data_IF_425331648767
#
_entry.id   IF_425331648767
#
_cell.length_a   1.000
_cell.length_b   1.000
_cell.length_c   1.000
_cell.angle_alpha   90.00
_cell.angle_beta   90.00
_cell.angle_gamma   90.00
#
_symmetry.space_group_name_H-M   'P 1'
#
loop_
_entity.id
_entity.type
_entity.pdbx_description
1 polymer ?
#
# COMPACT_ATOMS: atom_id res chain seq x y z
N UNK A 1 -33.62 -0.53 -18.26
CA UNK A 1 -32.73 -1.57 -18.16
C UNK A 1 -31.92 -1.32 -16.67
N UNK A 2 -32.77 -2.28 -15.47
CA UNK A 2 -32.25 -2.23 -14.25
C UNK A 2 -30.86 -3.24 -14.74
N UNK A 3 -29.32 -2.32 -14.94
CA UNK A 3 -28.13 -3.09 -15.19
C UNK A 3 -28.08 -3.72 -13.50
N UNK A 4 -26.93 -4.28 -13.80
CA UNK A 4 -26.83 -5.36 -12.58
C UNK A 4 -26.77 -4.19 -11.02
N UNK A 5 -27.71 -4.40 -10.41
CA UNK A 5 -27.56 -3.40 -9.60
C UNK A 5 -26.57 -3.52 -8.21
N UNK A 6 -25.64 -5.01 -8.29
CA UNK A 6 -24.67 -5.18 -7.33
C UNK A 6 -23.51 -4.42 -7.04
N UNK A 7 -22.75 -4.02 -8.26
CA UNK A 7 -21.97 -2.55 -8.29
C UNK A 7 -22.32 -1.21 -8.20
N UNK A 8 -23.10 -1.20 -8.36
CA UNK A 8 -23.73 0.36 -8.40
C UNK A 8 -24.54 0.82 -6.51
N UNK A 9 -25.33 -0.30 -6.45
CA UNK A 9 -25.88 -0.82 -4.80
C UNK A 9 -24.66 -0.71 -3.87
N UNK A 10 -23.82 -1.15 -4.00
CA UNK A 10 -22.61 -0.90 -3.22
C UNK A 10 -21.92 0.36 -2.85
N UNK A 11 -21.79 0.91 -4.13
CA UNK A 11 -21.09 2.19 -4.15
C UNK A 11 -21.68 3.18 -3.87
N UNK A 12 -23.23 3.47 -3.78
CA UNK A 12 -23.95 4.94 -4.02
C UNK A 12 -25.25 4.41 -3.28
N UNK A 13 -25.56 3.70 -2.27
CA UNK A 13 -26.06 3.36 -1.63
C UNK A 13 -26.13 2.56 -0.06
N UNK A 14 -24.58 2.17 -0.07
CA UNK A 14 -23.94 1.79 1.29
C UNK A 14 -23.79 2.75 2.66
N UNK A 15 -24.63 2.45 3.63
CA UNK A 15 -24.66 3.15 4.68
C UNK A 15 -23.55 2.59 5.29
N UNK A 16 -22.51 2.24 5.27
CA UNK A 16 -21.23 1.19 5.71
C UNK A 16 -20.19 2.07 4.80
N UNK A 17 -19.30 2.38 5.64
CA UNK A 17 -17.93 3.00 5.20
C UNK A 17 -16.93 2.25 3.65
N UNK A 18 -16.52 2.85 2.89
CA UNK A 18 -15.94 1.86 2.40
C UNK A 18 -14.57 1.44 2.54
N UNK A 19 -14.40 -0.09 2.14
CA UNK A 19 -13.36 -0.83 2.58
C UNK A 19 -12.01 0.14 1.85
N UNK A 20 -11.29 0.22 2.84
CA UNK A 20 -9.85 0.67 2.10
C UNK A 20 -8.55 -0.64 2.39
N UNK A 21 -8.24 -1.00 1.03
CA UNK A 21 -7.82 -1.97 1.03
C UNK A 21 -6.16 -1.55 1.20
N UNK A 22 -5.54 0.02 1.03
CA UNK A 22 -4.34 -0.08 1.65
C UNK A 22 -4.36 0.30 3.18
N UNK A 23 -4.84 0.46 3.52
CA UNK A 23 -5.07 0.00 5.02
C UNK A 23 -5.04 -0.96 5.33
N UNK A 24 -6.16 -2.05 4.90
CA UNK A 24 -5.45 -3.80 5.45
C UNK A 24 -4.07 -3.85 5.12
N UNK A 25 -3.48 -3.76 3.76
CA UNK A 25 -2.60 -4.03 3.64
C UNK A 25 -1.21 -3.29 4.40
N UNK A 26 -1.14 -2.46 4.86
CA UNK A 26 -0.55 -1.93 5.94
C UNK A 26 -0.61 -2.20 7.16
N UNK A 27 -1.75 -2.37 7.63
CA UNK A 27 -1.93 -3.25 8.78
C UNK A 27 -1.54 -4.70 8.99
N UNK A 28 -1.52 -5.52 8.08
CA UNK A 28 -1.01 -6.54 7.42
C UNK A 28 0.67 -6.43 7.65
N UNK A 29 1.26 -5.38 7.63
CA UNK A 29 2.50 -5.22 7.87
C UNK A 29 3.18 -5.74 6.13
N UNK A 30 2.60 -5.53 4.85
CA UNK A 30 2.78 -5.62 3.89
C UNK A 30 4.54 -4.74 3.61
N UNK A 31 5.23 -5.60 3.16
CA UNK A 31 7.00 -4.75 2.51
C UNK A 31 6.41 -4.02 1.87
N UNK A 32 5.54 -4.17 0.79
CA UNK A 32 5.77 -2.71 -0.38
C UNK A 32 4.65 -2.75 -0.44
N UNK A 33 3.88 -1.22 -0.05
CA UNK A 33 2.49 -0.75 -0.88
C UNK A 33 2.66 0.51 -1.03
N UNK A 34 1.83 0.39 -2.65
CA UNK A 34 1.65 1.21 -3.33
C UNK A 34 0.13 1.90 -4.23
N UNK A 35 0.29 3.14 -4.51
CA UNK A 35 -1.07 3.33 -5.38
C UNK A 35 -0.83 3.98 -6.67
N UNK A 36 -1.55 4.18 -7.43
CA UNK A 36 -1.07 4.33 -8.69
C UNK A 36 -3.06 4.79 -9.39
N UNK A 37 -2.57 5.42 -10.95
CA UNK A 37 -3.70 5.71 -11.33
C UNK A 37 -4.03 5.18 -12.95
N UNK A 38 -4.43 4.22 -13.36
CA UNK A 38 -4.55 3.78 -14.94
C UNK A 38 -4.15 5.15 -15.85
N UNK A 39 -4.72 6.26 -15.50
CA UNK A 39 -5.05 6.87 -16.75
C UNK A 39 -3.07 7.95 -16.43
N UNK A 40 -2.67 7.71 -15.39
CA UNK A 40 -1.34 7.74 -14.98
C UNK A 40 -0.08 7.08 -15.49
N UNK A 41 0.49 6.57 -16.67
CA UNK A 41 0.96 5.52 -17.12
C UNK A 41 2.84 5.92 -16.70
N UNK A 42 3.39 6.95 -16.35
CA UNK A 42 4.72 7.31 -15.94
C UNK A 42 4.45 6.67 -14.69
N UNK A 43 3.73 7.17 -13.65
CA UNK A 43 3.43 6.67 -12.10
C UNK A 43 3.21 5.03 -12.58
N UNK A 44 2.27 4.57 -12.99
CA UNK A 44 2.15 3.07 -12.95
C UNK A 44 3.39 2.12 -13.03
N UNK A 45 3.59 3.03 -14.44
CA UNK A 45 5.36 2.25 -14.84
C UNK A 45 5.81 2.29 -13.90
N UNK A 46 6.45 3.54 -13.44
CA UNK A 46 7.45 3.49 -11.72
C UNK A 46 6.60 2.79 -10.77
N UNK A 47 5.93 2.65 -10.70
CA UNK A 47 5.55 1.90 -9.07
C UNK A 47 5.58 0.44 -9.48
N UNK A 48 5.03 -0.01 -10.33
CA UNK A 48 5.30 -1.14 -11.09
C UNK A 48 6.46 -2.35 -11.09
N UNK A 49 7.62 -1.26 -11.85
CA UNK A 49 9.57 -1.63 -12.26
C UNK A 49 9.58 -1.54 -9.86
N UNK A 50 9.16 -0.45 -9.39
CA UNK A 50 9.86 -0.68 -8.13
C UNK A 50 9.30 -1.94 -7.24
N UNK A 51 7.89 -2.68 -7.61
CA UNK A 51 7.56 -3.34 -7.04
C UNK A 51 7.84 -4.86 -7.48
N UNK A 52 8.81 -4.67 -8.82
CA UNK A 52 9.40 -5.63 -9.47
C UNK A 52 10.90 -5.89 -8.76
N UNK A 53 11.40 -5.24 -8.68
CA UNK A 53 12.68 -5.01 -7.83
C UNK A 53 12.60 -5.24 -6.28
N UNK A 54 10.90 -5.54 -5.79
CA UNK A 54 11.24 -5.80 -4.01
C UNK A 54 11.64 -7.16 -3.79
N UNK A 55 11.66 -7.21 -2.84
CA UNK A 55 12.48 -8.62 -2.11
C UNK A 55 10.75 -8.48 -0.99
N UNK A 56 9.93 -9.46 -1.57
CA UNK A 56 8.78 -9.61 0.10
C UNK A 56 7.13 -9.24 -0.49
N UNK A 57 6.17 -9.10 -0.36
CA UNK A 57 4.83 -8.99 -0.68
C UNK A 57 5.22 -7.45 -1.29
N UNK A 58 4.18 -7.45 -2.28
CA UNK A 58 4.37 -6.01 -2.71
C UNK A 58 2.41 -6.21 -3.00
N UNK A 59 1.77 -5.17 -2.43
CA UNK A 59 0.74 -4.69 -2.97
C UNK A 59 0.03 -3.18 -3.45
N UNK A 60 -0.40 -3.31 -4.68
CA UNK A 60 -0.24 -1.96 -5.54
C UNK A 60 -2.18 -1.94 -5.49
N UNK A 61 -2.40 -0.94 -5.42
CA UNK A 61 -3.49 -0.48 -5.18
C UNK A 61 -3.65 0.50 -6.99
N UNK A 62 -4.15 -0.20 -8.21
CA UNK A 62 -4.69 0.86 -9.12
C UNK A 62 -6.17 1.36 -9.28
N UNK A 63 -6.64 2.30 -8.77
CA UNK A 63 -7.68 3.52 -9.77
C UNK A 63 -7.74 3.60 -10.79
N UNK A 64 -9.13 2.64 -11.39
CA UNK A 64 -9.14 2.60 -12.78
C UNK A 64 -10.42 2.97 -13.08
N UNK A 65 -11.32 3.90 -13.98
CA UNK A 65 -12.12 4.19 -14.73
C UNK A 65 -13.13 2.88 -15.11
N UNK A 66 -14.32 2.87 -14.69
CA UNK A 66 -15.15 2.13 -14.94
C UNK A 66 -16.70 2.74 -16.00
N UNK A 67 -16.58 2.57 -17.39
CA UNK A 67 -17.01 3.16 -18.55
C UNK A 67 -18.41 2.94 -17.70
N UNK A 68 -18.79 1.57 -17.62
CA UNK A 68 -20.40 0.83 -17.27
C UNK A 68 -20.59 0.83 -16.15
N UNK A 69 -19.86 0.97 -15.25
CA UNK A 69 -20.50 1.05 -13.79
C UNK A 69 -20.37 2.46 -13.06
N UNK A 70 -19.31 2.85 -13.13
CA UNK A 70 -18.90 4.40 -12.06
C UNK A 70 -17.96 5.20 -13.19
N UNK A 71 -18.45 5.85 -14.77
CA UNK A 71 -17.47 6.53 -15.17
C UNK A 71 -17.26 7.65 -14.42
N UNK A 72 -16.10 8.74 -14.70
CA UNK A 72 -15.88 9.99 -14.08
C UNK A 72 -15.67 9.88 -13.44
N UNK A 73 -15.21 8.62 -12.06
CA UNK A 73 -14.92 8.27 -10.66
C UNK A 73 -14.02 8.58 -10.47
N UNK A 74 -13.01 8.73 -11.21
CA UNK A 74 -11.84 9.74 -10.70
C UNK A 74 -11.32 10.90 -11.42
N UNK A 75 -12.35 11.76 -12.34
CA UNK A 75 -12.01 12.61 -13.02
C UNK A 75 -11.08 13.78 -11.83
N UNK A 76 -11.62 13.94 -11.16
CA UNK A 76 -10.61 14.67 -10.33
C UNK A 76 -9.47 14.34 -9.57
N UNK A 77 -9.03 13.27 -9.91
CA UNK A 77 -7.62 12.97 -10.16
C UNK A 77 -6.34 12.42 -11.42
N UNK A 78 -7.76 13.03 -12.09
CA UNK A 78 -7.00 12.53 -13.74
C UNK A 78 -7.38 13.89 -15.16
N UNK A 79 -8.26 14.62 -14.25
CA UNK A 79 -8.58 15.80 -15.80
C UNK A 79 -7.22 16.76 -14.97
N UNK A 80 -7.15 17.83 -16.00
CA UNK A 80 -5.71 18.62 -15.76
C UNK A 80 -5.69 19.12 -14.54
N UNK A 81 -7.15 19.90 -14.31
CA UNK A 81 -7.21 20.77 -13.42
C UNK A 81 -7.02 19.94 -12.36
N UNK A 82 -7.82 18.84 -11.93
CA UNK A 82 -8.09 18.05 -10.37
C UNK A 82 -7.40 17.71 -10.19
N UNK A 83 -6.35 16.74 -11.32
CA UNK A 83 -4.78 16.07 -11.07
C UNK A 83 -3.83 17.23 -9.78
N UNK A 84 -3.72 18.71 -10.38
CA UNK A 84 -2.83 19.13 -9.47
C UNK A 84 -3.36 19.94 -8.42
N UNK A 85 -4.26 19.71 -8.25
CA UNK A 85 -5.17 20.15 -6.82
C UNK A 85 -4.99 19.03 -5.90
N UNK A 86 -5.55 17.93 -6.28
CA UNK A 86 -6.02 16.68 -5.74
C UNK A 86 -4.54 15.81 -5.47
N UNK A 87 -4.27 15.48 -6.20
CA UNK A 87 -3.08 14.89 -6.08
C UNK A 87 -2.09 14.85 -5.16
N UNK A 88 -1.44 14.20 -4.34
CA UNK A 88 -0.53 14.36 -3.17
C UNK A 88 0.37 13.23 -3.96
N UNK A 89 1.39 13.61 -4.33
CA UNK A 89 2.59 13.00 -4.82
C UNK A 89 3.49 12.29 -3.68
N UNK A 90 4.14 11.06 -3.53
CA UNK A 90 4.63 10.54 -2.62
C UNK A 90 5.99 10.27 -3.36
N UNK A 91 7.07 11.36 -2.55
CA UNK A 91 8.68 10.99 -3.98
C UNK A 91 9.52 10.76 -2.52
N UNK A 92 10.11 9.32 -2.05
CA UNK A 92 10.83 9.27 -1.06
C UNK A 92 12.04 10.38 -1.27
N UNK A 93 12.46 11.11 0.09
CA UNK A 93 13.24 12.32 -0.16
C UNK A 93 12.76 13.51 0.47
N UNK A 94 10.83 13.48 -0.61
CA UNK A 94 10.86 14.84 -0.68
C UNK A 94 9.91 15.13 0.33
N UNK A 95 9.30 16.55 0.39
CA UNK A 95 8.19 17.18 0.98
C UNK A 95 7.24 17.11 0.42
N UNK A 96 6.41 16.57 1.09
CA UNK A 96 4.74 16.26 1.00
C UNK A 96 4.00 17.89 0.70
N UNK A 97 4.05 17.80 -0.25
CA UNK A 97 3.54 19.68 -0.71
C UNK A 97 2.91 19.36 -2.29
N UNK A 98 1.77 19.99 -2.05
CA UNK A 98 0.45 20.08 -3.49
C UNK A 98 -0.74 20.95 -3.57
N UNK A 99 -1.14 21.19 -4.56
CA UNK A 99 -2.32 21.96 -4.94
C UNK A 99 -1.61 22.49 -6.29
N UNK A 100 -2.80 23.68 -6.71
CA UNK A 100 -2.32 24.46 -8.11
C UNK A 100 -1.21 25.63 -8.00
N UNK A 101 -0.82 25.75 -6.65
CA UNK A 101 -0.07 26.85 -6.29
C UNK A 101 0.92 26.15 -5.20
N UNK A 102 0.61 25.16 -4.94
CA UNK A 102 1.53 24.68 -3.90
C UNK A 102 1.68 25.16 -2.41
N UNK A 103 -0.02 25.53 -2.22
CA UNK A 103 -0.81 26.28 -1.24
C UNK A 103 -0.67 25.16 0.04
N UNK A 104 -0.89 23.99 -0.27
CA UNK A 104 -1.14 22.91 0.82
C UNK A 104 0.14 22.12 0.46
N UNK A 105 0.20 21.35 2.13
CA UNK A 105 0.99 20.51 2.74
C UNK A 105 0.62 19.29 3.72
N UNK A 106 1.29 18.50 3.85
CA UNK A 106 0.95 17.48 4.70
C UNK A 106 2.04 17.21 5.95
N UNK A 107 1.72 17.38 6.99
CA UNK A 107 2.19 17.88 8.37
C UNK A 107 1.47 16.27 9.25
N UNK A 108 2.63 15.88 10.15
CA UNK A 108 2.32 14.48 10.97
C UNK A 108 2.28 14.85 12.46
N UNK A 109 1.11 15.16 12.95
CA UNK A 109 0.98 15.69 14.66
C UNK A 109 0.29 14.37 15.18
N UNK A 110 1.26 14.09 16.27
CA UNK A 110 0.66 12.61 16.71
C UNK A 110 0.47 11.47 16.01
N UNK A 111 1.01 10.94 15.38
CA UNK A 111 1.03 9.98 14.07
C UNK A 111 0.16 9.77 13.38
N UNK A 112 -0.25 10.99 12.92
CA UNK A 112 -1.41 11.44 12.17
C UNK A 112 -1.30 12.17 11.14
N UNK A 113 -1.18 11.98 9.65
CA UNK A 113 -1.03 12.95 8.89
C UNK A 113 -2.28 13.87 8.67
N UNK A 114 -1.80 15.03 8.16
CA UNK A 114 -2.86 16.18 8.26
C UNK A 114 -2.49 16.82 6.84
N UNK A 115 -3.20 17.46 6.47
CA UNK A 115 -3.34 18.52 5.39
C UNK A 115 -3.61 20.13 6.01
N UNK A 116 -2.48 20.95 5.49
CA UNK A 116 -2.43 22.28 6.31
C UNK A 116 -2.20 23.43 5.22
N UNK A 117 -2.65 24.66 4.97
CA UNK A 117 -1.72 25.56 4.21
C UNK A 117 -0.62 25.79 4.60
N UNK A 118 0.04 25.84 4.02
CA UNK A 118 1.66 26.11 3.88
C UNK A 118 2.20 27.10 4.26
N UNK A 119 1.03 27.75 4.35
CA UNK A 119 1.20 29.21 4.66
C UNK A 119 1.02 29.46 6.49
N UNK A 120 0.27 28.56 6.79
CA UNK A 120 -0.15 28.42 8.27
C UNK A 120 1.46 27.95 9.08
N UNK A 121 2.29 27.12 8.82
CA UNK A 121 3.24 26.68 9.16
C UNK A 121 4.74 26.69 8.91
N UNK A 122 5.64 26.58 9.47
CA UNK A 122 7.24 26.64 9.08
C UNK A 122 7.64 25.24 8.12
N UNK A 123 8.14 25.69 7.06
CA UNK A 123 8.30 25.15 6.04
C UNK A 123 9.13 23.62 6.92
N UNK A 124 9.61 23.73 8.03
CA UNK A 124 10.35 22.55 8.70
C UNK A 124 9.60 21.72 8.97
N UNK A 125 8.18 22.10 9.08
CA UNK A 125 6.99 21.37 9.96
C UNK A 125 6.17 20.25 9.07
N UNK A 126 7.11 20.59 7.26
CA UNK A 126 6.26 19.59 6.25
C UNK A 126 6.89 18.57 6.45
N UNK A 127 6.05 17.62 5.81
CA UNK A 127 6.68 15.65 6.23
C UNK A 127 7.68 15.71 5.23
N UNK A 128 8.23 15.32 5.01
CA UNK A 128 9.26 14.64 3.81
C UNK A 128 8.90 12.99 4.16
N UNK A 129 8.30 12.90 3.16
CA UNK A 129 8.15 11.34 2.69
C UNK A 129 9.26 10.09 3.08
N UNK A 130 9.32 9.36 3.82
CA UNK A 130 10.12 8.07 4.14
C UNK A 130 9.21 6.67 3.56
N UNK A 131 9.91 6.16 2.27
CA UNK A 131 9.20 4.85 2.19
C UNK A 131 9.69 3.25 2.88
N UNK A 132 11.03 4.31 3.56
CA UNK A 132 11.70 2.99 4.24
C UNK A 132 10.87 2.77 5.95
N UNK A 133 10.60 3.38 6.39
CA UNK A 133 10.16 3.20 7.53
C UNK A 133 9.48 1.77 7.94
N UNK A 134 10.01 1.09 8.71
CA UNK A 134 9.83 0.24 9.14
C UNK A 134 8.84 0.05 10.10
N UNK A 135 8.25 1.00 10.69
CA UNK A 135 7.16 0.96 11.31
C UNK A 135 5.60 1.54 10.54
N UNK A 136 5.05 1.11 9.90
CA UNK A 136 4.30 0.85 8.76
C UNK A 136 2.59 2.34 9.37
N UNK A 137 2.61 3.17 10.55
CA UNK A 137 2.18 3.88 11.18
C UNK A 137 1.58 5.26 10.21
N UNK A 138 3.04 5.71 9.80
CA UNK A 138 2.93 7.21 9.07
C UNK A 138 2.26 6.54 7.45
N UNK A 139 2.63 6.14 6.66
CA UNK A 139 2.25 4.89 5.74
C UNK A 139 0.54 5.11 5.86
N UNK A 140 0.22 4.40 7.31
CA UNK A 140 -1.34 4.04 7.22
C UNK A 140 -2.06 4.87 7.09
N UNK A 141 -1.77 6.34 8.32
CA UNK A 141 -1.99 7.29 7.83
C UNK A 141 -2.24 8.30 7.15
N UNK A 142 -1.16 8.24 6.07
CA UNK A 142 -1.40 8.42 4.99
C UNK A 142 -2.37 7.89 3.67
N UNK A 143 -2.37 6.72 3.87
CA UNK A 143 -3.37 6.31 3.46
C UNK A 143 -4.80 6.38 3.71
N UNK A 144 -4.95 7.00 4.89
CA UNK A 144 -6.18 7.42 5.05
C UNK A 144 -6.69 8.89 4.92
N UNK A 145 -5.84 9.78 4.46
CA UNK A 145 -5.70 11.51 4.27
C UNK A 145 -7.37 11.72 3.52
N UNK A 146 -7.88 10.45 2.51
CA UNK A 146 -8.91 10.34 1.73
C UNK A 146 -9.89 9.50 2.02
N UNK A 147 -11.13 9.70 1.43
CA UNK A 147 -11.95 8.39 1.99
C UNK A 147 -12.45 8.49 -0.01
N UNK A 148 -11.64 7.91 -0.11
CA UNK A 148 -11.52 7.27 -1.90
C UNK A 148 -11.18 8.61 -2.81
N UNK A 149 -11.42 8.70 -3.54
CA UNK A 149 -11.15 9.75 -4.64
C UNK A 149 -12.05 10.86 -4.79
N UNK A 150 -12.65 11.10 -3.63
CA UNK A 150 -13.05 12.39 -3.48
C UNK A 150 -12.46 13.49 -2.58
N UNK A 151 -11.43 13.58 -2.67
CA UNK A 151 -10.46 14.90 -2.16
C UNK A 151 -9.21 14.23 -2.46
N UNK A 152 -8.28 15.25 -1.66
CA UNK A 152 -6.77 15.21 -2.12
C UNK A 152 -6.61 13.82 -1.48
N UNK A 153 -5.72 12.99 -2.50
CA UNK A 153 -5.49 11.74 -2.57
C UNK A 153 -3.86 11.64 -2.87
N UNK A 154 -3.39 10.76 -1.48
CA UNK A 154 -1.79 9.90 -1.87
C UNK A 154 -2.10 9.02 -2.66
N UNK A 155 -0.84 8.97 -3.82
CA UNK A 155 -0.55 8.48 -4.82
C UNK A 155 1.00 8.08 -4.81
N UNK A 156 1.55 7.05 -5.42
CA UNK A 156 3.15 6.81 -5.38
C UNK A 156 3.23 5.49 -4.26
N UNK A 157 4.43 5.04 -3.86
CA UNK A 157 5.01 4.23 -3.18
C UNK A 157 4.80 5.14 -1.84
N UNK A 158 4.28 4.31 -0.61
CA UNK A 158 3.92 4.56 0.83
C UNK A 158 4.85 3.40 1.62
N UNK A 159 5.44 2.83 1.14
CA UNK A 159 5.92 1.79 2.12
C UNK A 159 6.89 1.14 1.34
N UNK A 160 8.52 0.67 1.24
CA UNK A 160 9.60 -0.22 0.71
C UNK A 160 10.10 -0.66 1.72
N UNK A 161 10.20 -1.70 2.96
CA UNK A 161 10.67 -1.61 3.77
C UNK A 161 11.64 -3.36 3.21
N UNK A 162 12.69 -3.26 3.05
CA UNK A 162 13.60 -4.78 2.22
C UNK A 162 13.17 -5.83 3.76
N UNK A 163 12.89 -6.33 4.14
CA UNK A 163 12.68 -7.90 4.79
C UNK A 163 12.93 -8.95 4.32
N UNK A 164 13.38 -10.35 4.77
CA UNK A 164 13.83 -11.84 3.95
C UNK A 164 12.22 -12.18 3.61
N UNK A 165 12.51 -12.86 2.40
CA UNK A 165 11.43 -13.63 2.08
C UNK A 165 10.69 -14.93 2.77
N UNK A 166 9.84 -14.98 3.04
CA UNK A 166 9.44 -16.57 3.37
C UNK A 166 10.18 -17.70 3.11
N UNK A 167 10.45 -17.61 1.88
CA UNK A 167 11.14 -18.72 1.19
C UNK A 167 12.49 -18.65 1.82
N UNK A 168 13.02 -17.84 2.24
CA UNK A 168 14.91 -17.70 2.86
C UNK A 168 14.66 -17.76 4.02
N UNK A 169 13.65 -17.54 4.88
CA UNK A 169 13.56 -17.71 6.00
C UNK A 169 13.43 -18.97 6.75
N UNK A 170 12.01 -20.21 5.67
CA UNK A 170 12.06 -21.23 5.67
C UNK A 170 13.08 -22.21 5.28
N UNK A 171 13.90 -21.64 4.12
CA UNK A 171 15.25 -22.49 4.10
C UNK A 171 16.00 -22.14 5.04
N UNK A 172 16.51 -21.49 5.44
CA UNK A 172 17.37 -20.73 6.70
C UNK A 172 17.21 -21.59 7.82
N UNK A 173 15.72 -21.45 8.50
CA UNK A 173 15.13 -22.87 9.86
C UNK A 173 15.70 -24.12 8.88
N UNK A 174 15.22 -24.74 7.68
CA UNK A 174 16.09 -25.95 7.44
C UNK A 174 17.36 -26.37 7.64
N UNK A 175 18.30 -25.22 7.09
CA UNK A 175 19.68 -25.17 7.26
C UNK A 175 19.99 -25.15 8.49
N UNK A 176 20.06 -24.49 9.68
CA UNK A 176 19.97 -24.16 11.05
C UNK A 176 19.77 -25.54 11.58
N UNK A 177 18.22 -25.91 11.34
CA UNK A 177 17.86 -27.12 11.69
C UNK A 177 19.56 -28.29 11.44
N UNK A 178 19.48 -28.32 10.11
CA UNK A 178 20.09 -28.96 9.16
C UNK A 178 21.66 -29.38 9.90
N UNK A 179 21.93 -28.63 10.76
CA UNK A 179 23.32 -27.98 11.25
C UNK A 179 23.61 -28.47 12.73
N UNK A 180 22.55 -27.94 13.26
CA UNK A 180 22.08 -28.31 15.10
C UNK A 180 21.74 -29.89 14.70
N UNK A 181 21.34 -30.52 14.13
CA UNK A 181 20.49 -32.28 14.52
C UNK A 181 20.94 -33.24 13.32
N UNK A 182 22.16 -33.05 12.30
CA UNK A 182 21.92 -33.30 11.03
C UNK A 182 20.97 -34.02 10.24
N UNK A 183 21.39 -34.38 9.39
CA UNK A 183 20.47 -35.01 8.45
C UNK A 183 19.58 -36.02 8.64
N UNK A 184 18.22 -35.91 8.66
CA UNK A 184 16.84 -36.54 9.14
C UNK A 184 17.12 -37.71 8.51
N UNK A 185 16.52 -39.20 9.11
CA UNK A 185 16.71 -40.32 8.74
C UNK A 185 15.52 -40.72 8.37
N UNK A 186 15.15 -40.55 7.34
CA UNK A 186 13.47 -41.43 7.07
C UNK A 186 13.03 -42.38 8.37
N UNK A 187 14.02 -43.44 8.44
CA UNK A 187 13.60 -44.56 9.57
C UNK A 187 13.13 -44.35 10.32
N UNK A 188 14.06 -42.94 11.13
CA UNK A 188 13.91 -42.86 12.66
C UNK A 188 12.58 -41.86 12.54
N UNK A 189 11.82 -41.27 11.29
CA UNK A 189 10.89 -40.23 11.31
C UNK A 189 10.14 -41.14 11.68
N UNK A 190 9.39 -42.12 10.86
CA UNK A 190 8.34 -43.41 10.66
C UNK A 190 8.48 -44.01 11.82
N UNK A 191 9.55 -44.15 12.71
CA UNK A 191 9.37 -44.36 13.81
C UNK A 191 9.26 -44.00 15.16
N UNK A 192 9.28 -42.56 14.87
CA UNK A 192 9.52 -41.26 16.31
C UNK A 192 8.22 -41.53 16.80
N UNK A 193 6.80 -42.07 16.44
CA UNK A 193 5.10 -41.83 16.47
C UNK A 193 5.06 -43.50 17.09
N UNK A 194 5.95 -44.24 17.36
CA UNK A 194 5.67 -45.42 18.00
C UNK A 194 5.41 -46.39 16.75
N UNK A 195 5.94 -47.24 16.80
CA UNK A 195 5.39 -48.46 15.39
C UNK A 195 5.46 -49.99 15.73
N UNK A 196 4.43 -50.65 15.18
CA UNK A 196 4.22 -52.18 15.57
C UNK A 196 4.88 -53.15 14.41
N UNK A 197 5.39 -53.72 14.52
CA UNK A 197 5.34 -54.96 13.32
C UNK A 197 4.45 -56.02 13.05
N UNK A 198 4.20 -56.68 11.76
CA UNK A 198 2.90 -56.93 12.06
C UNK A 198 3.78 -57.90 11.06
N UNK A 199 3.74 -59.71 12.07
CA UNK A 199 4.01 -60.99 11.73
C UNK A 199 2.94 -61.54 10.60
#
# INVERSE_FOLDING_TARGET
PRLSSAASDVYKRQVEMPFNPMSVALGAEASFVARSIDMDRDLTAHVLEEASKHKGSAFIEIYQNCNVFNDHAFEQLTSKEGRVANRINLVHGEKVIFGAEDELAVTIEDGEAKIVKRADIDDSQIYVHDTTKKNPSVAFSLSRLSHGPYGPTPVGVFRQVERETYNEDVIGQIESAKEAKGDGKIEQLIRSLGTWDVN
#
